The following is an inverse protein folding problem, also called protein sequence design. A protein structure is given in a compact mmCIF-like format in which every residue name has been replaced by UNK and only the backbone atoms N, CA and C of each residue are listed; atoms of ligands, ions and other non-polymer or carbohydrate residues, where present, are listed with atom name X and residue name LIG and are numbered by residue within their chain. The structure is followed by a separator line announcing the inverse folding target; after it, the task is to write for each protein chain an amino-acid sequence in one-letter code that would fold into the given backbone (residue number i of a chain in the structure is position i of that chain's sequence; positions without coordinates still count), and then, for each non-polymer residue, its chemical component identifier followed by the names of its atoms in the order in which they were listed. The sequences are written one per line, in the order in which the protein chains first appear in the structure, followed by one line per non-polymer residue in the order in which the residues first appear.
data_IF_833150278909
#
_entry.id   IF_833150278909
#
_cell.length_a   1.000
_cell.length_b   1.000
_cell.length_c   1.000
_cell.angle_alpha   90.00
_cell.angle_beta   90.00
_cell.angle_gamma   90.00
#
_symmetry.space_group_name_H-M   'P 1'
#
loop_
_entity.id
_entity.type
_entity.pdbx_description
1 polymer ?
#
# COMPACT_ATOMS: atom_id res chain seq x y z
N UNK A 1 1.83 18.64 -3.61
CA UNK A 1 2.70 17.67 -2.86
C UNK A 1 4.19 17.58 -4.11
N UNK A 2 5.08 17.78 -3.22
CA UNK A 2 6.01 17.01 -3.83
C UNK A 2 7.16 16.49 -3.71
N UNK A 3 7.26 15.10 -4.38
CA UNK A 3 7.78 14.18 -3.82
C UNK A 3 9.05 12.83 -5.11
N UNK A 4 9.93 12.84 -4.35
CA UNK A 4 10.93 12.39 -5.06
C UNK A 4 11.03 10.98 -4.85
N UNK A 5 11.00 10.21 -5.69
CA UNK A 5 10.72 8.64 -6.10
C UNK A 5 12.01 8.08 -6.62
N UNK A 6 13.10 7.51 -5.40
CA UNK A 6 14.76 7.44 -5.56
C UNK A 6 14.80 5.59 -6.57
N UNK A 7 15.20 5.67 -7.80
CA UNK A 7 14.89 4.10 -8.13
C UNK A 7 13.65 3.99 -9.49
N UNK A 8 14.41 3.58 -10.42
CA UNK A 8 13.04 4.07 -11.87
C UNK A 8 12.78 2.60 -11.93
N UNK A 9 13.05 1.24 -11.10
CA UNK A 9 12.89 0.09 -11.51
C UNK A 9 11.54 -0.51 -11.09
N UNK A 10 11.06 -1.69 -11.54
CA UNK A 10 9.45 -1.92 -11.26
C UNK A 10 8.98 -1.29 -10.25
N UNK A 11 9.54 -1.22 -8.83
CA UNK A 11 8.72 -0.64 -7.96
C UNK A 11 8.40 1.00 -8.32
N UNK A 12 9.26 1.61 -8.24
CA UNK A 12 9.45 2.83 -7.97
C UNK A 12 8.92 3.67 -9.32
N UNK A 13 8.70 2.88 -10.86
CA UNK A 13 8.09 2.68 -11.69
C UNK A 13 6.37 3.31 -11.61
N UNK A 14 6.18 2.20 -10.66
CA UNK A 14 4.63 2.22 -10.30
C UNK A 14 3.96 3.17 -9.51
N UNK A 15 5.06 3.35 -8.33
CA UNK A 15 4.28 4.23 -7.52
C UNK A 15 4.43 5.51 -8.09
N UNK A 16 5.69 5.95 -8.88
CA UNK A 16 5.55 7.34 -9.90
C UNK A 16 4.30 7.58 -10.72
N UNK A 17 3.96 6.77 -11.26
CA UNK A 17 2.80 6.11 -12.12
C UNK A 17 1.67 6.84 -11.30
N UNK A 18 1.19 5.85 -10.06
CA UNK A 18 0.29 6.24 -8.99
C UNK A 18 0.16 7.89 -8.73
N UNK A 19 1.25 8.07 -8.41
CA UNK A 19 1.43 9.15 -7.64
C UNK A 19 0.90 10.60 -8.78
N UNK A 20 1.67 10.68 -9.81
CA UNK A 20 1.34 11.08 -11.23
C UNK A 20 -0.06 10.99 -11.86
N UNK A 21 -0.76 10.23 -11.35
CA UNK A 21 -2.52 9.71 -11.81
C UNK A 21 -3.15 10.44 -10.54
N UNK A 22 -2.56 10.55 -9.45
CA UNK A 22 -3.45 11.14 -8.45
C UNK A 22 -2.72 13.35 -8.52
N UNK A 23 -2.19 13.48 -10.04
CA UNK A 23 -1.46 15.09 -10.19
C UNK A 23 -0.30 15.20 -8.62
N UNK A 24 0.22 14.53 -8.12
CA UNK A 24 1.09 15.08 -7.12
C UNK A 24 2.62 15.17 -7.71
N UNK A 25 3.53 16.34 -8.05
CA UNK A 25 4.52 16.92 -8.29
C UNK A 25 5.33 15.57 -7.88
N UNK A 26 6.37 14.92 -9.19
CA UNK A 26 7.08 13.91 -9.16
C UNK A 26 8.34 14.10 -9.84
N UNK A 27 8.92 13.32 -8.95
CA UNK A 27 10.37 13.55 -9.55
C UNK A 27 11.07 12.82 -9.08
N UNK A 28 11.43 11.85 -10.24
CA UNK A 28 12.31 10.59 -10.21
C UNK A 28 13.57 10.56 -10.35
N UNK A 29 14.05 9.22 -9.53
CA UNK A 29 15.87 9.59 -9.20
C UNK A 29 16.36 8.16 -10.04
N UNK A 30 17.50 7.75 -10.94
CA UNK A 30 18.22 6.72 -10.83
C UNK A 30 19.02 6.48 -11.71
N UNK A 31 20.31 5.89 -11.59
CA UNK A 31 21.58 5.77 -12.16
C UNK A 31 21.78 5.83 -13.44
N UNK A 32 20.16 4.49 -14.04
CA UNK A 32 20.13 4.24 -15.38
C UNK A 32 19.57 5.36 -16.16
N UNK A 33 20.53 5.95 -17.21
CA UNK A 33 19.67 6.72 -18.23
C UNK A 33 18.56 5.96 -19.33
N UNK A 34 18.58 4.47 -18.95
CA UNK A 34 17.58 4.14 -20.13
C UNK A 34 16.08 4.04 -19.41
N UNK A 35 16.48 3.42 -18.02
CA UNK A 35 15.07 4.02 -17.09
C UNK A 35 14.47 5.15 -16.96
N UNK A 36 15.70 6.13 -16.57
CA UNK A 36 15.53 7.45 -16.93
C UNK A 36 14.15 8.06 -17.98
N UNK A 37 14.73 7.87 -19.25
CA UNK A 37 14.21 7.83 -20.36
C UNK A 37 12.94 7.19 -20.57
N UNK A 38 12.76 5.99 -20.53
CA UNK A 38 11.22 5.73 -19.99
C UNK A 38 10.61 5.78 -19.48
N UNK A 39 10.90 6.44 -18.12
CA UNK A 39 9.89 7.04 -17.12
C UNK A 39 9.29 8.55 -17.77
N UNK A 40 10.67 8.99 -18.24
CA UNK A 40 9.99 10.62 -18.84
C UNK A 40 8.85 10.36 -20.17
N UNK A 41 8.64 9.33 -21.18
CA UNK A 41 8.52 8.89 -22.12
C UNK A 41 6.95 8.35 -21.86
N UNK A 42 6.90 7.74 -20.30
CA UNK A 42 5.75 7.18 -20.20
C UNK A 42 4.56 7.51 -19.17
N UNK A 43 5.09 9.10 -18.23
CA UNK A 43 4.64 9.38 -17.09
C UNK A 43 5.11 10.88 -17.52
N UNK A 44 3.96 11.69 -16.88
CA UNK A 44 4.15 13.45 -17.09
C UNK A 44 4.92 13.37 -15.46
N UNK A 45 6.26 13.14 -15.31
CA UNK A 45 6.94 13.51 -14.63
C UNK A 45 8.53 13.59 -14.74
N UNK A 46 9.05 14.36 -13.63
CA UNK A 46 10.19 15.32 -14.21
C UNK A 46 11.18 13.98 -14.01
N UNK A 47 13.08 13.77 -14.34
CA UNK A 47 13.22 12.98 -13.79
C UNK A 47 14.82 13.46 -13.99
N UNK A 48 15.78 12.74 -13.14
CA UNK A 48 16.78 12.72 -12.80
C UNK A 48 18.36 11.71 -12.85
N UNK A 49 18.58 11.53 -13.88
CA UNK A 49 19.84 10.69 -13.92
C UNK A 49 20.99 10.88 -12.77
N UNK A 50 21.07 9.85 -12.35
CA UNK A 50 22.35 9.97 -11.43
C UNK A 50 21.77 8.81 -9.98
N UNK A 51 22.76 8.86 -8.75
CA UNK A 51 23.08 8.14 -7.83
C UNK A 51 22.09 9.06 -6.52
N UNK A 52 21.43 8.44 -6.41
CA UNK A 52 20.37 8.84 -5.26
C UNK A 52 20.55 9.07 -4.18
N UNK A 53 21.83 8.46 -3.67
CA UNK A 53 22.23 8.43 -2.59
C UNK A 53 23.81 9.52 -2.31
N UNK A 54 23.66 10.11 -3.28
CA UNK A 54 24.49 11.66 -3.35
C UNK A 54 23.63 12.81 -3.23
N UNK A 55 24.17 13.32 -2.18
CA UNK A 55 23.49 15.00 -1.96
C UNK A 55 23.35 15.57 -3.06
N UNK A 56 23.65 16.08 -3.68
CA UNK A 56 24.02 16.82 -5.18
C UNK A 56 22.89 16.32 -6.16
N UNK A 57 23.03 15.07 -6.17
CA UNK A 57 21.95 14.29 -7.19
C UNK A 57 20.19 14.99 -6.68
N UNK A 58 20.38 14.66 -5.10
CA UNK A 58 18.96 15.05 -4.54
C UNK A 58 18.80 16.55 -4.48
N UNK A 59 19.97 17.31 -3.89
CA UNK A 59 19.82 18.81 -4.80
C UNK A 59 19.39 19.07 -6.19
N UNK A 60 19.59 17.81 -7.23
CA UNK A 60 19.43 18.28 -8.48
C UNK A 60 17.74 18.46 -8.54
N UNK A 61 17.15 17.23 -7.87
CA UNK A 61 16.28 16.88 -7.74
C UNK A 61 15.08 17.54 -7.30
N UNK A 62 15.70 18.80 -6.10
CA UNK A 62 14.99 19.93 -5.83
C UNK A 62 14.74 19.29 -4.25
N UNK A 63 15.06 18.54 -3.46
CA UNK A 63 15.06 18.18 -2.07
C UNK A 63 14.71 18.76 -0.97
N UNK A 64 15.42 20.56 -1.43
CA UNK A 64 14.86 21.36 -0.37
C UNK A 64 13.24 21.78 -0.03
N UNK A 65 12.39 21.70 -0.99
CA UNK A 65 11.08 21.72 -1.09
C UNK A 65 10.43 20.41 -1.52
N UNK A 66 11.27 19.26 -1.07
CA UNK A 66 10.51 18.26 -1.05
C UNK A 66 9.33 18.02 0.36
N UNK A 67 8.65 17.55 0.02
CA UNK A 67 7.61 17.26 1.26
C UNK A 67 7.34 15.37 1.53
N UNK A 68 8.43 14.81 0.39
CA UNK A 68 8.42 13.14 0.75
C UNK A 68 9.49 12.67 -0.13
N UNK A 69 10.27 11.78 0.38
CA UNK A 69 10.88 11.28 -0.42
C UNK A 69 10.27 9.21 -0.38
N UNK A 70 10.83 8.59 -0.98
CA UNK A 70 10.58 7.61 -1.41
C UNK A 70 11.84 6.55 -1.92
N UNK A 71 12.73 5.87 -0.95
CA UNK A 71 13.28 5.23 -1.76
C UNK A 71 13.21 4.22 -1.78
N UNK A 72 13.19 3.39 -3.22
CA UNK A 72 13.15 2.06 -3.79
C UNK A 72 13.92 1.71 -4.65
N UNK A 73 15.03 1.93 -4.22
CA UNK A 73 16.17 1.25 -5.28
C UNK A 73 16.26 -0.48 -5.02
N UNK A 74 17.06 -1.20 -5.68
CA UNK A 74 17.26 -2.12 -5.33
C UNK A 74 18.39 -2.69 -4.19
N UNK A 75 18.89 -1.92 -3.44
CA UNK A 75 19.59 -2.13 -2.51
C UNK A 75 18.65 -1.26 -0.99
N UNK A 76 18.69 -2.29 -0.21
CA UNK A 76 18.02 -1.98 1.03
C UNK A 76 18.78 -1.08 2.13
N UNK A 77 20.36 -1.17 1.66
CA UNK A 77 21.48 -0.25 2.38
C UNK A 77 21.02 1.16 1.48
N UNK A 78 21.37 1.39 0.84
CA UNK A 78 21.20 2.53 -0.10
C UNK A 78 19.66 3.32 -0.21
N UNK A 79 18.94 2.58 0.37
CA UNK A 79 17.70 3.20 0.32
C UNK A 79 17.59 3.54 1.79
N UNK A 80 18.01 2.81 2.59
CA UNK A 80 18.39 3.87 4.52
C UNK A 80 19.37 4.81 4.15
N UNK A 81 20.64 4.72 3.26
CA UNK A 81 21.34 6.22 3.20
C UNK A 81 20.74 7.13 2.64
N UNK A 82 19.80 7.24 1.77
CA UNK A 82 19.07 7.92 0.94
C UNK A 82 18.09 8.76 2.09
N UNK A 83 17.32 7.63 2.72
CA UNK A 83 16.63 8.33 4.22
C UNK A 83 17.48 9.40 4.81
N UNK A 84 18.42 8.60 5.40
CA UNK A 84 19.51 9.69 6.33
C UNK A 84 19.66 10.90 5.83
N UNK A 85 20.32 10.79 4.82
CA UNK A 85 20.61 11.94 3.40
C UNK A 85 19.82 13.23 4.01
N UNK A 86 18.47 12.51 3.12
CA UNK A 86 17.22 13.32 3.19
C UNK A 86 16.25 14.29 4.57
N UNK A 87 16.73 13.48 5.49
CA UNK A 87 17.14 13.92 6.86
C UNK A 87 17.76 15.13 7.32
N UNK A 88 18.63 14.64 7.22
CA UNK A 88 20.11 15.08 7.62
C UNK A 88 20.54 16.66 7.18
N UNK A 89 20.33 16.63 5.60
CA UNK A 89 20.83 17.54 4.59
C UNK A 89 19.41 18.16 4.64
N UNK A 90 18.58 17.79 4.23
CA UNK A 90 17.85 18.66 3.25
C UNK A 90 16.16 18.74 4.05
N UNK A 91 16.15 17.94 5.29
CA UNK A 91 15.29 17.82 6.13
C UNK A 91 13.73 17.20 5.53
N UNK A 92 13.74 16.28 4.91
CA UNK A 92 12.35 16.02 4.47
C UNK A 92 11.71 15.35 5.43
N UNK A 93 10.05 16.09 5.48
CA UNK A 93 9.80 15.29 6.37
C UNK A 93 9.27 14.24 6.63
N UNK A 94 8.57 13.67 5.57
CA UNK A 94 8.46 12.64 5.03
C UNK A 94 9.27 11.13 4.33
N UNK A 95 9.94 10.00 5.00
CA UNK A 95 10.70 9.44 4.52
C UNK A 95 10.13 8.00 4.52
N UNK A 96 10.52 7.57 2.99
CA UNK A 96 9.59 6.37 2.86
C UNK A 96 10.60 5.21 2.36
N UNK A 97 11.05 4.22 2.64
CA UNK A 97 11.99 3.33 2.16
C UNK A 97 11.60 1.81 1.76
N UNK A 98 12.01 1.65 1.17
CA UNK A 98 11.89 -0.32 0.35
C UNK A 98 12.60 -0.67 1.55
N UNK A 99 12.73 -2.09 2.11
CA UNK A 99 13.08 -2.69 2.94
C UNK A 99 13.23 -4.09 2.67
N UNK A 100 13.17 -5.57 2.14
CA UNK A 100 13.31 -6.21 1.75
C UNK A 100 13.76 -7.45 2.46
N UNK A 101 14.94 -7.28 2.61
CA UNK A 101 15.30 -8.47 4.00
C UNK A 101 14.72 -7.90 5.70
N UNK A 102 14.21 -9.29 5.61
CA UNK A 102 13.79 -9.55 6.89
C UNK A 102 14.58 -10.01 8.34
N UNK A 103 15.44 -9.62 7.68
CA UNK A 103 16.67 -9.52 9.18
C UNK A 103 16.51 -7.96 9.56
N UNK A 104 16.39 -6.69 8.42
CA UNK A 104 16.27 -6.08 9.16
C UNK A 104 14.66 -5.13 9.66
N UNK A 105 13.77 -6.35 9.53
CA UNK A 105 12.29 -6.11 9.88
C UNK A 105 12.29 -6.63 11.20
N UNK A 106 12.99 -7.30 11.93
CA UNK A 106 12.98 -8.21 13.03
C UNK A 106 12.47 -7.11 14.28
N UNK A 107 11.43 -7.24 14.92
CA UNK A 107 10.89 -6.48 16.07
C UNK A 107 12.17 -6.19 17.31
N UNK A 108 12.90 -6.91 17.07
CA UNK A 108 14.23 -6.42 17.97
C UNK A 108 14.46 -5.25 17.52
N UNK A 109 14.61 -4.67 15.98
CA UNK A 109 15.35 -3.85 15.26
C UNK A 109 14.79 -2.62 15.32
N UNK A 110 13.21 -2.79 15.04
CA UNK A 110 12.25 -1.73 15.22
C UNK A 110 12.60 -0.29 15.67
N UNK A 111 13.40 -0.41 16.98
CA UNK A 111 13.84 1.01 17.62
C UNK A 111 15.18 1.55 16.67
N UNK A 112 15.75 0.92 15.58
CA UNK A 112 16.69 1.39 14.87
C UNK A 112 16.36 2.51 13.80
N UNK A 113 15.18 2.37 13.42
CA UNK A 113 13.83 3.41 12.49
C UNK A 113 13.73 4.39 12.88
N UNK A 114 14.41 4.59 14.28
CA UNK A 114 13.55 5.82 15.06
C UNK A 114 14.65 7.29 14.61
N UNK A 115 13.54 8.62 14.59
CA UNK A 115 14.16 9.80 13.89
C UNK A 115 15.84 10.01 14.58
N UNK A 116 15.93 9.20 15.92
CA UNK A 116 17.20 9.93 16.50
C UNK A 116 18.11 8.44 16.06
N UNK A 117 17.90 7.61 15.17
CA UNK A 117 18.52 6.78 14.37
C UNK A 117 19.15 6.93 13.03
N UNK A 118 17.97 6.28 12.59
CA UNK A 118 18.22 6.22 10.98
C UNK A 118 16.39 6.36 10.81
N UNK A 119 15.96 7.98 10.20
CA UNK A 119 14.95 8.30 10.24
C UNK A 119 14.22 7.98 8.62
N UNK A 120 13.32 6.34 9.08
CA UNK A 120 12.55 6.05 8.27
C UNK A 120 11.08 5.84 8.84
N UNK A 121 10.15 7.08 8.47
CA UNK A 121 8.99 6.99 8.73
C UNK A 121 8.14 6.31 8.75
N UNK A 122 8.14 5.66 7.49
CA UNK A 122 7.68 4.08 6.85
C UNK A 122 8.59 2.88 6.20
N UNK A 123 8.18 1.93 6.21
CA UNK A 123 8.80 0.70 5.44
C UNK A 123 8.17 0.26 4.52
N UNK A 124 8.19 0.31 3.59
CA UNK A 124 7.44 -0.93 2.78
C UNK A 124 7.86 -1.96 2.25
N UNK A 125 7.78 -3.38 2.03
CA UNK A 125 8.07 -4.50 1.88
C UNK A 125 7.11 -4.89 1.07
N UNK A 126 7.05 -5.32 -0.14
CA UNK A 126 6.26 -5.52 -1.09
C UNK A 126 5.98 -7.27 -1.37
N UNK A 127 7.32 -7.87 -1.10
CA UNK A 127 7.34 -9.24 -1.41
C UNK A 127 6.45 -9.68 -0.14
N UNK A 128 6.79 -8.69 1.18
CA UNK A 128 5.76 -9.50 2.80
C UNK A 128 4.23 -8.95 2.40
N UNK A 129 4.28 -8.31 2.28
CA UNK A 129 3.08 -7.83 1.76
C UNK A 129 2.28 -8.72 1.05
N UNK A 130 2.98 -9.12 -0.23
CA UNK A 130 2.42 -9.97 -1.10
C UNK A 130 2.20 -11.60 -0.47
N UNK A 131 3.37 -11.72 0.33
CA UNK A 131 3.15 -13.14 1.31
C UNK A 131 1.84 -13.61 2.43
N UNK A 132 1.78 -12.21 3.11
CA UNK A 132 0.86 -12.13 4.00
C UNK A 132 -0.22 -12.19 3.55
N UNK A 133 -1.12 -11.43 2.44
CA UNK A 133 -1.94 -11.66 1.72
C UNK A 133 -2.35 -12.29 1.06
N UNK A 134 -1.41 -13.23 0.52
CA UNK A 134 -1.36 -15.01 0.29
C UNK A 134 -1.66 -15.76 1.04
N UNK A 135 -1.34 -15.18 2.25
CA UNK A 135 -1.68 -16.52 3.76
C UNK A 135 -2.43 -16.24 4.22
N UNK A 136 -3.26 -15.10 4.04
CA UNK A 136 -4.54 -14.40 4.52
C UNK A 136 -6.12 -15.41 3.32
N UNK A 137 -5.61 -15.41 2.47
CA UNK A 137 -5.91 -16.21 1.09
C UNK A 137 -6.64 -17.84 1.86
N UNK A 138 -4.91 -18.11 2.25
CA UNK A 138 -5.38 -19.99 2.36
C UNK A 138 -5.83 -20.08 3.83
N UNK A 139 -6.11 -19.21 4.90
CA UNK A 139 -7.00 -19.21 5.61
C UNK A 139 -8.02 -19.31 5.81
N UNK A 140 -8.40 -18.43 4.29
CA UNK A 140 -10.24 -18.63 4.17
C UNK A 140 -10.06 -18.91 2.18
N UNK A 141 -10.20 -20.16 2.16
CA UNK A 141 -9.99 -20.50 0.52
C UNK A 141 -11.17 -19.67 -0.03
N UNK A 142 -12.35 -19.59 0.58
CA UNK A 142 -13.62 -19.55 -0.17
C UNK A 142 -13.76 -17.49 0.01
N UNK A 143 -12.91 -16.97 -0.20
CA UNK A 143 -12.96 -15.28 -0.08
C UNK A 143 -12.15 -15.05 -1.08
N UNK A 144 -12.50 -14.24 -1.78
CA UNK A 144 -11.98 -13.39 -3.16
C UNK A 144 -10.73 -12.08 -2.20
N UNK A 145 -11.38 -11.37 -1.09
CA UNK A 145 -10.80 -10.55 -0.35
C UNK A 145 -11.00 -10.93 1.56
N UNK A 146 -9.94 -10.62 2.24
CA UNK A 146 -10.09 -10.38 3.92
C UNK A 146 -9.45 -8.95 4.18
N UNK A 147 -10.26 -7.94 5.17
CA UNK A 147 -9.53 -7.07 5.37
C UNK A 147 -9.85 -6.71 7.13
N UNK A 148 -8.79 -6.86 7.69
CA UNK A 148 -8.98 -6.66 9.02
C UNK A 148 -8.95 -5.01 9.72
N UNK A 149 -10.07 -5.03 10.88
CA UNK A 149 -10.33 -3.76 11.23
C UNK A 149 -9.96 -3.81 12.54
N UNK A 150 -9.91 -2.59 13.40
CA UNK A 150 -9.52 -2.65 14.62
C UNK A 150 -8.59 -3.39 15.06
N UNK A 151 -7.46 -3.39 14.52
CA UNK A 151 -6.45 -4.23 15.08
C UNK A 151 -6.59 -5.90 14.76
N UNK A 152 -7.27 -6.06 14.42
CA UNK A 152 -7.96 -7.76 13.87
C UNK A 152 -9.01 -8.18 14.58
N UNK A 153 -9.43 -7.10 15.32
CA UNK A 153 -10.95 -6.87 16.21
C UNK A 153 -12.06 -7.58 15.53
N UNK A 154 -12.08 -6.81 14.27
CA UNK A 154 -13.01 -7.08 13.10
C UNK A 154 -12.37 -7.58 11.58
N UNK A 155 -13.04 -8.65 11.12
CA UNK A 155 -12.22 -8.86 9.75
C UNK A 155 -13.87 -8.33 8.90
N UNK A 156 -13.77 -7.98 7.74
CA UNK A 156 -14.13 -8.43 6.58
C UNK A 156 -14.32 -9.04 5.69
N UNK A 157 -15.03 -10.15 5.27
CA UNK A 157 -14.52 -11.14 4.53
C UNK A 157 -15.19 -11.22 3.11
N UNK A 158 -15.64 -11.07 1.99
CA UNK A 158 -15.73 -11.13 0.76
C UNK A 158 -15.92 -12.21 0.05
N UNK A 159 -17.56 -13.25 0.19
CA UNK A 159 -17.27 -14.29 -0.66
C UNK A 159 -18.10 -14.36 -1.62
N UNK A 160 -17.23 -15.56 -2.85
CA UNK A 160 -18.30 -15.64 -3.68
C UNK A 160 -19.32 -16.80 -3.69
N UNK A 161 -20.44 -16.63 -4.01
CA UNK A 161 -21.41 -17.19 -3.79
C UNK A 161 -21.41 -18.44 -4.80
N UNK A 162 -21.00 -19.65 -5.45
CA UNK A 162 -21.20 -20.59 -6.08
C UNK A 162 -22.73 -21.30 -6.07
N UNK A 163 -23.48 -21.23 -7.49
CA UNK A 163 -24.20 -22.32 -7.50
C UNK A 163 -24.91 -23.48 -6.69
N UNK A 164 -23.34 -24.14 -6.11
CA UNK A 164 -23.53 -25.00 -5.41
C UNK A 164 -23.35 -24.98 -3.49
N UNK A 165 -23.66 -23.56 -3.51
CA UNK A 165 -23.72 -23.38 -1.86
C UNK A 165 -24.80 -23.12 -1.15
N UNK A 166 -24.50 -24.01 -0.16
CA UNK A 166 -25.72 -24.69 0.62
C UNK A 166 -26.92 -23.32 1.26
N UNK A 167 -26.28 -22.14 1.11
CA UNK A 167 -26.85 -20.36 1.91
C UNK A 167 -27.75 -19.92 0.75
N UNK A 168 -27.54 -20.04 -0.72
CA UNK A 168 -28.51 -19.91 -1.59
C UNK A 168 -29.98 -20.13 -1.64
N UNK A 169 -30.10 -19.11 -2.14
CA UNK A 169 -32.02 -18.63 -1.88
C UNK A 169 -32.45 -18.75 -0.04
N UNK A 170 -31.55 -18.94 0.87
CA UNK A 170 -31.81 -18.42 2.34
C UNK A 170 -31.87 -17.10 2.39
N UNK A 171 -32.49 -16.86 3.21
CA UNK A 171 -33.31 -15.28 3.64
C UNK A 171 -32.24 -14.78 4.76
N UNK A 172 -31.50 -13.88 4.89
CA UNK A 172 -30.53 -13.44 5.58
C UNK A 172 -30.75 -13.77 7.09
N UNK A 173 -31.62 -13.62 7.14
CA UNK A 173 -32.30 -13.31 8.76
C UNK A 173 -32.42 -15.11 9.22
N UNK A 174 -32.47 -16.60 8.30
CA UNK A 174 -32.83 -18.11 8.57
C UNK A 174 -31.24 -17.82 8.75
N UNK A 175 -30.00 -16.89 7.84
CA UNK A 175 -28.72 -17.40 8.43
C UNK A 175 -28.06 -17.20 9.70
N UNK A 176 -28.92 -15.99 10.35
CA UNK A 176 -28.12 -16.10 11.71
C UNK A 176 -28.88 -16.93 12.57
N UNK A 177 -29.99 -17.91 12.27
CA UNK A 177 -30.56 -18.78 13.06
C UNK A 177 -29.75 -20.00 12.94
N UNK A 178 -29.69 -20.16 11.75
CA UNK A 178 -28.91 -21.66 10.98
C UNK A 178 -27.20 -21.86 11.81
N UNK A 179 -26.61 -20.73 11.52
CA UNK A 179 -25.40 -20.40 12.46
C UNK A 179 -25.31 -19.89 13.45
N UNK A 180 -25.79 -20.07 14.72
CA UNK A 180 -26.02 -19.26 15.45
C UNK A 180 -24.51 -19.21 16.43
N UNK A 181 -23.47 -20.08 15.67
CA UNK A 181 -22.26 -19.91 16.17
C UNK A 181 -21.29 -19.13 15.51
N UNK A 182 -21.98 -18.73 14.58
CA UNK A 182 -20.90 -17.66 13.38
C UNK A 182 -21.21 -16.50 13.62
N UNK A 183 -20.29 -15.55 14.51
CA UNK A 183 -19.87 -14.52 15.00
C UNK A 183 -19.91 -13.64 13.76
N UNK A 184 -21.10 -13.28 12.94
CA UNK A 184 -20.53 -12.54 11.30
C UNK A 184 -22.19 -11.70 10.90
N UNK A 185 -22.03 -11.05 10.57
CA UNK A 185 -23.06 -9.35 9.84
C UNK A 185 -22.89 -9.82 8.47
N UNK A 186 -23.77 -9.85 7.83
CA UNK A 186 -23.90 -9.56 6.15
C UNK A 186 -24.61 -8.33 6.17
N UNK A 187 -23.15 -7.15 5.95
CA UNK A 187 -23.36 -6.48 5.45
C UNK A 187 -23.39 -5.44 4.20
N UNK A 188 -22.96 -6.54 2.84
CA UNK A 188 -23.59 -6.50 1.89
C UNK A 188 -23.97 -7.54 0.93
N UNK A 189 -24.43 -7.02 -0.39
CA UNK A 189 -24.06 -8.30 -1.06
C UNK A 189 -24.45 -7.56 -2.68
N UNK A 190 -23.49 -8.12 -3.35
CA UNK A 190 -22.96 -7.47 -4.92
C UNK A 190 -23.87 -8.80 -6.13
N UNK A 191 -24.48 -8.03 -6.59
CA UNK A 191 -25.28 -8.73 -8.09
C UNK A 191 -24.60 -8.21 -9.07
N UNK A 192 -23.56 -8.77 -9.84
CA UNK A 192 -23.23 -8.01 -11.12
C UNK A 192 -22.77 -6.51 -10.60
N UNK A 193 -23.07 -5.52 -11.01
CA UNK A 193 -22.85 -3.99 -10.50
C UNK A 193 -23.56 -3.75 -9.75
N UNK A 194 -24.45 -4.12 -9.16
CA UNK A 194 -25.25 -3.95 -7.89
C UNK A 194 -24.84 -4.05 -6.46
N UNK A 195 -24.36 -2.89 -6.08
CA UNK A 195 -23.85 -3.35 -4.28
C UNK A 195 -25.83 -3.39 -3.28
N UNK A 196 -25.98 -3.95 -2.69
CA UNK A 196 -27.27 -3.89 -2.06
C UNK A 196 -26.51 -3.97 -0.38
N UNK A 197 -26.91 -2.74 0.33
CA UNK A 197 -26.53 -2.84 1.83
C UNK A 197 -27.95 -3.60 2.53
N UNK A 198 -27.14 -4.18 3.83
CA UNK A 198 -27.83 -5.16 4.34
C UNK A 198 -28.32 -4.75 5.43
N UNK A 199 -27.65 -3.55 6.02
CA UNK A 199 -28.11 -2.01 7.21
C UNK A 199 -29.48 -1.47 6.94
N UNK A 200 -30.57 -2.00 8.18
CA UNK A 200 -31.54 -1.32 7.99
C UNK A 200 -31.43 0.00 7.67
N UNK A 201 -31.29 1.17 6.48
CA UNK A 201 -31.80 2.15 6.53
C UNK A 201 -33.35 3.09 6.51
N UNK A 202 -33.63 3.83 7.15
CA UNK A 202 -34.88 4.20 8.01
C UNK A 202 -35.32 4.10 6.48
N UNK A 203 -35.21 4.36 5.37
CA UNK A 203 -36.07 4.17 3.87
C UNK A 203 -36.15 2.83 3.94
N UNK A 204 -35.50 2.06 4.11
CA UNK A 204 -35.86 0.53 3.33
C UNK A 204 -36.81 -0.46 4.16
N UNK A 205 -37.32 0.27 5.64
CA UNK A 205 -38.39 -0.35 6.50
C UNK A 205 -39.21 0.44 5.50
N UNK A 206 -39.84 1.72 4.93
CA UNK A 206 -41.18 1.68 4.11
C UNK A 206 -41.26 1.08 3.15
N UNK A 207 -40.52 0.79 2.46
CA UNK A 207 -40.55 -0.34 1.06
C UNK A 207 -40.84 -1.53 1.22
N UNK A 208 -40.98 -2.30 2.83
CA UNK A 208 -41.15 -3.54 3.06
C UNK A 208 -42.33 -3.69 3.66
N UNK A 209 -43.57 -3.07 3.36
CA UNK A 209 -45.30 -3.28 4.30
C UNK A 209 -45.63 -3.12 2.68
#
# INVERSE_FOLDING_TARGET
MKIIVCGAGQVGLQIAKHLSDERMDVIVIDKSSDLIKKVVDELDVSAVCGYASYPNVLEQAGAHDADMIIAATLSDEVNMVICQIAHSIFSIPRKIARIRSNFYLEENYSSFYRSDHLPIDEIISPEREIAEGLLKRLEVPAAFEATEFLDGSAVLIGLTLKEECAVLSTPLRQLSELFSTLNAIVVGIRRGNCLLYTSPSPRDVEEAR
#
